data_IF_091076381832
#
_entry.id   IF_091076381832
#
_cell.length_a   1.000
_cell.length_b   1.000
_cell.length_c   1.000
_cell.angle_alpha   90.00
_cell.angle_beta   90.00
_cell.angle_gamma   90.00
#
_symmetry.space_group_name_H-M   'P 1'
#
loop_
_entity.id
_entity.type
_entity.pdbx_description
1 polymer ?
#
# COMPACT_ATOMS: atom_id res chain seq x y z
N UNK A 1 34.37 -6.46 -28.58
CA UNK A 1 33.98 -5.86 -27.64
C UNK A 1 32.37 -6.42 -27.50
N UNK A 2 31.91 -7.54 -27.18
CA UNK A 2 31.08 -7.78 -26.57
C UNK A 2 30.31 -7.07 -24.98
N UNK A 3 29.45 -6.12 -25.17
CA UNK A 3 28.55 -5.69 -24.38
C UNK A 3 27.84 -6.29 -23.87
N UNK A 4 28.55 -6.38 -22.39
CA UNK A 4 27.38 -7.92 -21.48
C UNK A 4 26.27 -7.23 -20.77
N UNK A 5 25.19 -7.78 -21.35
CA UNK A 5 24.12 -6.95 -20.32
C UNK A 5 24.38 -8.17 -19.30
N UNK A 6 24.21 -7.49 -18.34
CA UNK A 6 24.81 -7.82 -16.70
C UNK A 6 23.07 -7.60 -16.00
N UNK A 7 22.22 -9.26 -16.45
CA UNK A 7 21.03 -9.37 -15.94
C UNK A 7 21.07 -9.51 -14.47
N UNK A 8 20.98 -8.85 -13.33
CA UNK A 8 21.03 -8.55 -12.42
C UNK A 8 19.45 -8.58 -12.37
N UNK A 9 18.45 -9.55 -12.26
CA UNK A 9 17.43 -9.24 -11.09
C UNK A 9 17.79 -8.03 -9.77
N UNK A 10 17.98 -7.09 -10.24
CA UNK A 10 17.36 -6.11 -8.71
C UNK A 10 16.78 -6.68 -8.77
N UNK A 11 16.33 -7.47 -7.00
CA UNK A 11 15.51 -7.11 -6.53
C UNK A 11 14.93 -6.17 -5.52
N UNK A 12 14.15 -5.18 -6.17
CA UNK A 12 13.21 -3.96 -5.35
C UNK A 12 13.05 -4.52 -4.75
N UNK A 13 13.74 -4.15 -3.24
CA UNK A 13 12.81 -4.75 -1.77
C UNK A 13 11.40 -3.71 -1.95
N UNK A 14 10.27 -4.84 -1.42
CA UNK A 14 9.15 -4.79 -1.10
C UNK A 14 9.10 -3.64 -0.04
N UNK A 15 8.81 -2.08 -0.47
CA UNK A 15 8.70 -1.77 0.93
C UNK A 15 7.24 -2.35 1.34
N UNK A 16 6.17 -2.42 0.71
CA UNK A 16 5.12 -2.77 1.29
C UNK A 16 4.86 -4.39 1.56
N UNK A 17 5.67 -4.94 2.66
CA UNK A 17 5.57 -6.33 3.11
C UNK A 17 4.90 -5.64 4.55
N UNK A 18 4.37 -7.07 5.02
CA UNK A 18 3.72 -7.48 6.35
C UNK A 18 4.95 -7.55 7.41
N UNK A 19 4.92 -6.67 8.33
CA UNK A 19 5.42 -6.35 9.94
C UNK A 19 4.81 -6.85 11.38
N UNK A 20 6.02 -7.50 11.80
CA UNK A 20 5.22 -7.35 13.51
C UNK A 20 6.09 -5.69 13.96
N UNK A 21 7.17 -5.50 13.33
CA UNK A 21 7.89 -4.54 14.04
C UNK A 21 9.06 -4.03 13.16
N UNK A 22 8.94 -2.52 12.93
CA UNK A 22 10.03 -1.61 12.34
C UNK A 22 11.27 -2.31 12.13
N UNK A 23 11.85 -2.74 12.72
CA UNK A 23 13.30 -3.93 12.42
C UNK A 23 12.78 -5.07 11.11
N UNK A 24 11.74 -5.57 11.23
CA UNK A 24 11.25 -6.33 10.24
C UNK A 24 11.31 -5.81 9.04
N UNK A 25 11.35 -4.75 8.80
CA UNK A 25 11.01 -3.76 7.22
C UNK A 25 12.16 -3.90 6.44
N UNK A 26 12.04 -3.40 5.41
CA UNK A 26 12.98 -3.21 4.59
C UNK A 26 13.82 -1.79 4.86
N UNK A 27 15.10 -1.57 4.46
CA UNK A 27 16.28 -0.41 4.41
C UNK A 27 14.86 0.59 3.37
N UNK A 28 14.36 1.47 4.28
CA UNK A 28 13.42 2.67 3.10
C UNK A 28 11.73 2.54 3.89
N UNK A 29 11.49 1.80 4.46
CA UNK A 29 10.54 1.75 5.45
C UNK A 29 10.79 2.65 6.90
N UNK A 30 10.31 3.70 7.06
CA UNK A 30 9.92 4.36 8.45
C UNK A 30 8.98 4.04 9.16
N UNK A 31 7.86 3.38 8.94
CA UNK A 31 6.42 2.67 9.87
C UNK A 31 6.45 1.28 9.47
N UNK A 32 5.73 0.99 10.34
CA UNK A 32 5.33 -0.26 10.65
C UNK A 32 3.68 0.11 10.91
N UNK A 33 3.31 0.18 9.91
CA UNK A 33 1.79 0.82 10.54
C UNK A 33 0.48 0.06 10.58
N UNK A 34 -0.12 -0.21 11.36
CA UNK A 34 -1.38 -1.40 11.83
C UNK A 34 -2.34 -0.82 11.11
N UNK A 35 -3.01 -1.13 9.89
CA UNK A 35 -3.98 -1.29 9.42
C UNK A 35 -5.67 -2.01 9.80
N UNK A 36 -6.60 -1.56 9.54
CA UNK A 36 -7.85 -2.37 9.95
C UNK A 36 -9.54 -2.29 9.11
N UNK A 37 -9.10 -3.49 8.68
CA UNK A 37 -10.68 -2.65 7.48
C UNK A 37 -11.30 -4.08 7.75
N UNK A 38 -12.69 -4.07 7.80
CA UNK A 38 -13.99 -4.75 7.87
C UNK A 38 -14.58 -5.11 6.34
N UNK A 39 -14.73 -6.41 6.49
CA UNK A 39 -15.21 -7.35 5.43
C UNK A 39 -16.54 -8.19 5.74
N UNK A 40 -17.48 -7.92 5.52
CA UNK A 40 -18.61 -8.54 5.91
C UNK A 40 -19.10 -8.63 7.52
N UNK A 41 -18.81 -7.97 8.12
CA UNK A 41 -18.94 -8.07 9.96
C UNK A 41 -17.66 -8.91 10.36
N UNK A 42 -16.86 -8.84 9.91
CA UNK A 42 -15.78 -9.13 10.43
C UNK A 42 -14.42 -8.54 9.74
N UNK A 43 -13.13 -8.00 11.15
CA UNK A 43 -12.43 -7.22 11.14
C UNK A 43 -10.86 -7.85 10.81
N UNK A 44 -10.44 -7.21 9.95
CA UNK A 44 -9.20 -8.03 9.46
C UNK A 44 -7.88 -7.06 10.00
N UNK A 45 -6.72 -7.41 10.85
CA UNK A 45 -6.24 -6.29 11.33
C UNK A 45 -4.98 -6.82 10.66
N UNK A 46 -4.03 -6.20 10.03
CA UNK A 46 -2.48 -6.16 9.76
C UNK A 46 -1.62 -5.15 9.51
N UNK A 47 -0.55 -5.33 10.07
CA UNK A 47 0.84 -4.00 9.73
C UNK A 47 1.66 -4.30 8.82
N UNK A 48 1.37 -3.18 7.82
CA UNK A 48 2.57 -3.10 7.07
C UNK A 48 3.62 -1.82 6.62
N UNK A 49 4.97 -2.39 6.78
CA UNK A 49 6.00 -1.44 6.34
C UNK A 49 5.42 -0.69 5.27
N UNK A 50 5.98 1.01 5.60
CA UNK A 50 6.03 2.36 4.81
C UNK A 50 6.41 3.41 5.24
N UNK A 51 6.43 4.22 4.16
CA UNK A 51 6.86 5.50 5.01
C UNK A 51 5.73 6.84 5.25
N UNK A 52 5.80 7.46 5.74
CA UNK A 52 5.27 8.98 5.57
C UNK A 52 5.83 9.53 4.49
N UNK A 53 4.20 9.75 3.70
CA UNK A 53 4.95 10.84 2.47
C UNK A 53 4.00 12.44 2.74
N UNK A 54 4.56 13.22 1.66
CA UNK A 54 4.16 14.33 1.61
C UNK A 54 2.83 14.80 0.70
N UNK A 55 2.56 14.26 -0.19
CA UNK A 55 1.70 14.91 -1.11
C UNK A 55 0.70 13.74 -1.19
N UNK A 56 -0.46 13.79 -0.91
CA UNK A 56 -1.57 12.66 -1.13
C UNK A 56 -1.66 12.59 -2.81
N UNK A 57 -1.51 11.18 -3.09
CA UNK A 57 -2.36 11.08 -4.38
C UNK A 57 -1.94 9.42 -5.26
N UNK A 58 -2.56 9.05 -6.05
CA UNK A 58 -2.43 7.99 -6.91
C UNK A 58 -0.86 6.94 -6.82
N UNK A 59 -0.21 8.04 -7.40
CA UNK A 59 1.20 8.44 -8.11
C UNK A 59 2.09 9.14 -6.80
N UNK A 60 2.94 8.95 -5.89
CA UNK A 60 4.02 9.70 -5.27
C UNK A 60 5.10 9.25 -5.10
N UNK A 61 5.80 10.44 -5.52
CA UNK A 61 7.58 10.31 -6.24
C UNK A 61 7.97 9.81 -4.45
N UNK A 62 7.29 10.34 -3.21
CA UNK A 62 8.09 10.05 -2.00
C UNK A 62 8.00 7.90 -1.63
N UNK A 63 6.93 7.34 -2.58
CA UNK A 63 6.09 6.07 -2.50
C UNK A 63 7.44 5.33 -2.99
N UNK A 64 8.21 4.48 -2.63
CA UNK A 64 8.87 3.29 -3.22
C UNK A 64 7.87 2.51 -4.62
N UNK A 65 8.19 2.12 -5.49
CA UNK A 65 7.65 1.45 -6.26
C UNK A 65 6.97 -0.26 -5.76
N UNK A 66 5.35 -0.73 -6.19
CA UNK A 66 4.85 -1.44 -5.65
C UNK A 66 5.34 -2.85 -6.49
N UNK A 67 4.72 -4.01 -6.11
CA UNK A 67 5.31 -5.30 -7.09
C UNK A 67 4.48 -5.27 -8.46
N UNK A 68 3.65 -4.27 -8.61
CA UNK A 68 3.59 -3.92 -9.96
C UNK A 68 4.17 -3.08 -11.17
N UNK A 69 5.03 -2.78 -10.30
CA UNK A 69 6.34 -2.03 -11.17
C UNK A 69 6.18 -0.15 -10.75
N UNK A 70 4.59 0.49 -10.25
CA UNK A 70 4.05 1.48 -10.49
C UNK A 70 4.97 2.13 -8.94
N UNK A 71 4.76 3.76 -9.17
CA UNK A 71 5.30 4.03 -7.84
C UNK A 71 3.74 3.79 -6.99
N UNK A 72 4.22 3.84 -5.62
CA UNK A 72 2.90 3.39 -4.41
C UNK A 72 2.25 5.20 -4.50
N UNK A 73 0.90 4.83 -3.88
CA UNK A 73 0.15 6.05 -3.41
C UNK A 73 0.39 6.48 -1.90
N UNK A 74 0.09 7.52 -1.87
CA UNK A 74 0.10 8.58 -0.77
C UNK A 74 -1.23 8.61 -0.45
N UNK A 75 -1.71 8.59 0.47
CA UNK A 75 -3.06 8.40 1.23
C UNK A 75 -3.26 8.53 2.75
N UNK A 76 -4.21 9.41 3.47
CA UNK A 76 -4.06 8.98 5.37
C UNK A 76 -4.23 7.66 5.35
N UNK A 77 -3.29 6.82 6.62
CA UNK A 77 -3.48 5.87 7.09
C UNK A 77 -5.08 5.49 7.52
N UNK A 78 -5.75 6.10 7.75
CA UNK A 78 -7.86 6.31 8.66
C UNK A 78 -8.00 5.75 7.03
N UNK A 79 -7.93 5.78 6.09
CA UNK A 79 -8.83 4.99 4.74
C UNK A 79 -8.86 3.66 5.32
N UNK A 80 -7.46 2.58 5.68
CA UNK A 80 -7.35 1.71 5.65
C UNK A 80 -8.01 1.33 6.68
N UNK A 81 -8.70 2.15 8.01
CA UNK A 81 -8.65 1.94 9.29
C UNK A 81 -6.93 2.22 10.31
N UNK A 82 -6.39 2.96 9.57
CA UNK A 82 -5.57 3.50 10.39
C UNK A 82 -5.67 4.36 11.68
N UNK A 83 -4.65 4.63 12.59
CA UNK A 83 -5.43 5.01 13.93
C UNK A 83 -5.35 7.24 13.84
N UNK A 84 -4.71 7.58 12.71
CA UNK A 84 -4.80 9.03 12.38
C UNK A 84 -4.84 9.12 10.73
N UNK A 85 -4.86 10.33 10.67
CA UNK A 85 -5.02 10.63 9.05
C UNK A 85 -3.19 10.91 8.58
N UNK A 86 -2.41 10.38 9.24
CA UNK A 86 -1.02 10.40 8.82
C UNK A 86 -0.73 10.07 7.30
N UNK A 87 -0.21 10.64 6.36
CA UNK A 87 -0.31 10.53 5.31
C UNK A 87 0.82 9.16 4.82
N UNK A 88 0.39 8.19 4.15
CA UNK A 88 1.60 6.86 4.16
C UNK A 88 1.66 6.43 3.07
N UNK A 89 2.83 5.79 2.38
CA UNK A 89 2.98 5.16 1.52
C UNK A 89 1.88 3.53 1.37
N UNK A 90 1.05 3.50 0.26
CA UNK A 90 0.68 2.32 0.29
C UNK A 90 0.71 1.56 -1.00
N UNK A 91 0.52 0.45 -1.30
CA UNK A 91 0.73 -0.28 -2.57
C UNK A 91 -0.49 -0.37 -3.52
N UNK A 92 -0.32 0.63 -4.78
CA UNK A 92 -1.29 0.23 -5.79
C UNK A 92 -1.77 -1.04 -6.54
N UNK A 93 -3.16 -1.45 -6.73
CA UNK A 93 -2.70 -2.04 -7.48
C UNK A 93 -4.10 -2.42 -8.15
N UNK A 94 -4.27 -3.28 -9.27
CA UNK A 94 -5.52 -3.64 -9.85
C UNK A 94 -6.23 -4.83 -9.77
N UNK A 95 -5.85 -5.49 -9.25
CA UNK A 95 -6.30 -6.86 -8.74
C UNK A 95 -5.67 -7.27 -7.59
N UNK A 96 -6.50 -8.46 -6.49
CA UNK A 96 -6.12 -9.16 -5.45
C UNK A 96 -5.14 -9.66 -5.59
N UNK A 97 -4.75 -10.28 -7.31
CA UNK A 97 -3.33 -10.79 -7.36
C UNK A 97 -2.01 -10.04 -7.32
N UNK A 98 -2.22 -8.42 -7.27
CA UNK A 98 -1.27 -7.79 -7.10
C UNK A 98 -0.78 -7.69 -5.50
N UNK A 99 -1.58 -8.17 -4.78
CA UNK A 99 -1.41 -7.53 -3.08
C UNK A 99 -0.72 -8.68 -2.63
N UNK A 100 0.15 -8.35 -1.62
CA UNK A 100 0.23 -10.00 -0.66
C UNK A 100 -0.57 -10.97 0.03
N UNK A 101 -0.13 -12.12 0.22
CA UNK A 101 -0.93 -12.72 0.99
C UNK A 101 -1.90 -11.88 2.14
N UNK A 102 -2.81 -11.96 2.68
CA UNK A 102 -3.69 -11.32 3.99
C UNK A 102 -3.89 -9.93 3.43
N UNK A 103 -3.88 -9.26 2.22
CA UNK A 103 -3.83 -8.18 1.16
C UNK A 103 -4.95 -8.23 0.80
N UNK A 104 -6.09 -7.20 0.25
CA UNK A 104 -6.87 -7.01 -0.62
C UNK A 104 -7.19 -5.86 -1.53
N UNK A 105 -7.21 -5.39 -2.64
CA UNK A 105 -7.17 -4.91 -3.66
C UNK A 105 -8.60 -4.02 -3.76
N UNK A 106 -8.71 -2.84 -3.30
CA UNK A 106 -10.24 -1.81 -2.44
C UNK A 106 -9.99 -0.36 -3.21
N UNK A 107 -10.74 -0.34 -4.30
CA UNK A 107 -10.50 0.89 -4.57
C UNK A 107 -11.80 2.27 -3.86
N UNK A 108 -11.61 3.17 -4.11
CA UNK A 108 -12.37 4.39 -3.76
C UNK A 108 -13.73 4.02 -3.28
N UNK A 109 -14.85 3.39 -3.51
CA UNK A 109 -15.95 2.77 -3.38
C UNK A 109 -15.74 1.93 -2.29
N UNK A 110 -15.10 0.77 -1.52
CA UNK A 110 -14.76 0.09 -0.90
C UNK A 110 -14.48 0.31 -0.02
N UNK A 111 -13.69 1.56 -0.01
CA UNK A 111 -12.79 1.86 1.03
C UNK A 111 -13.68 3.10 1.87
N UNK A 112 -14.14 3.83 1.17
CA UNK A 112 -15.19 5.51 1.58
C UNK A 112 -16.38 5.26 1.66
N UNK A 113 -17.17 4.23 0.92
CA UNK A 113 -18.26 4.06 1.08
C UNK A 113 -19.22 4.58 -0.87
N UNK A 114 -20.22 4.99 -0.62
CA UNK A 114 -21.05 4.92 -1.47
C UNK A 114 -20.78 6.87 -1.79
N UNK A 115 -20.09 7.67 -0.66
CA UNK A 115 -19.88 9.47 -1.09
C UNK A 115 -18.37 9.04 -1.53
N UNK A 116 -17.84 8.55 -2.83
CA UNK A 116 -16.85 8.89 -3.30
C UNK A 116 -16.32 10.66 -3.30
N UNK A 117 -17.67 11.10 -3.23
CA UNK A 117 -16.79 12.61 -3.13
C UNK A 117 -16.35 13.35 -2.09
N UNK A 118 -15.71 12.49 -1.47
CA UNK A 118 -15.21 12.78 -0.08
C UNK A 118 -13.99 12.00 0.09
N UNK A 119 -13.80 10.64 -0.67
CA UNK A 119 -12.47 10.18 -0.47
C UNK A 119 -11.66 10.97 -1.09
N UNK A 120 -10.49 10.89 0.02
CA UNK A 120 -8.88 10.88 -0.74
C UNK A 120 -8.87 10.12 -2.19
N UNK A 121 -9.20 8.41 -2.06
CA UNK A 121 -8.70 7.71 -3.39
C UNK A 121 -9.57 7.95 -4.19
N UNK A 122 -9.16 8.55 -5.72
CA UNK A 122 -9.70 8.73 -6.74
C UNK A 122 -10.17 7.35 -7.06
N UNK A 123 -11.61 7.80 -7.72
CA UNK A 123 -12.32 6.73 -8.27
C UNK A 123 -11.91 5.67 -9.57
N UNK A 124 -10.78 5.73 -9.52
CA UNK A 124 -10.18 5.48 -10.82
C UNK A 124 -8.70 4.34 -9.95
N UNK A 125 -8.75 4.36 -8.72
CA UNK A 125 -7.46 3.89 -8.43
C UNK A 125 -7.84 2.96 -6.67
N UNK A 126 -6.68 2.49 -7.06
CA UNK A 126 -6.59 1.05 -6.02
C UNK A 126 -5.73 0.74 -5.03
N UNK A 127 -5.87 0.68 -3.41
CA UNK A 127 -4.48 0.19 -2.76
C UNK A 127 -5.07 -1.31 -2.32
N UNK A 128 -3.64 -1.95 -1.79
CA UNK A 128 -3.77 -3.18 -1.35
C UNK A 128 -3.85 -2.63 0.44
N UNK A 129 -5.05 -3.11 0.69
CA UNK A 129 -5.51 -3.17 2.56
C UNK A 129 -5.95 -4.28 2.91
N UNK A 130 -5.43 -4.55 4.14
CA UNK A 130 -5.47 -5.86 5.24
C UNK A 130 -6.78 -6.64 4.51
N UNK A 131 -7.15 -8.20 4.40
CA UNK A 131 -8.35 -8.56 4.20
C UNK A 131 -8.31 -10.28 3.97
N UNK A 132 -9.49 -10.94 3.29
CA UNK A 132 -9.76 -12.42 3.32
C UNK A 132 -8.94 -12.84 2.23
N UNK A 133 -8.42 -13.91 2.70
CA UNK A 133 -7.41 -14.03 1.16
C UNK A 133 -7.90 -15.15 0.34
#
# INVERSE_FOLDING_TARGET
MLLGCSGGTEVVPLLYDACFDLDDCVEGATLCEELAVEFSGLEYVNSICTTECSSEGALSADCSRALIGRFGSCYPSSIAGGIDDTLICFEPCDTDANCLLGFRCLGAIELCGGEVADCPVDPVDAICVPGPS
#
